data_IF_627467322434
#
_entry.id   IF_627467322434
#
_cell.length_a   1.000
_cell.length_b   1.000
_cell.length_c   1.000
_cell.angle_alpha   90.00
_cell.angle_beta   90.00
_cell.angle_gamma   90.00
#
_symmetry.space_group_name_H-M   'P 1'
#
loop_
_entity.id
_entity.type
_entity.pdbx_description
1 polymer ?
#
# COMPACT_ATOMS: atom_id res chain seq x y z
N UNK A 1 17.03 0.43 -10.12
CA UNK A 1 16.61 -0.38 -10.77
C UNK A 1 17.76 -0.94 -12.35
N UNK A 2 18.08 -2.05 -12.44
CA UNK A 2 18.57 -2.52 -13.71
C UNK A 2 17.21 -2.88 -14.75
N UNK A 3 17.19 -2.82 -16.10
CA UNK A 3 16.38 -2.96 -17.08
C UNK A 3 15.58 -4.39 -16.59
N UNK A 4 16.42 -5.97 -16.72
CA UNK A 4 16.04 -7.04 -16.23
C UNK A 4 15.55 -6.75 -15.00
N UNK A 5 15.64 -6.07 -13.88
CA UNK A 5 14.61 -6.39 -12.92
C UNK A 5 13.34 -5.70 -13.14
N UNK A 6 13.05 -4.94 -13.86
CA UNK A 6 12.11 -4.33 -14.49
C UNK A 6 10.87 -5.11 -14.97
N UNK A 7 11.83 -5.75 -16.08
CA UNK A 7 10.94 -6.52 -16.75
C UNK A 7 10.40 -7.84 -15.49
N UNK A 8 11.38 -8.27 -14.38
CA UNK A 8 10.64 -9.30 -13.94
C UNK A 8 9.86 -8.89 -13.36
N UNK A 9 9.89 -7.39 -12.42
CA UNK A 9 8.84 -6.77 -11.83
C UNK A 9 7.76 -6.79 -12.54
N UNK A 10 7.41 -6.23 -13.43
CA UNK A 10 6.50 -5.77 -14.60
C UNK A 10 5.52 -7.59 -15.04
N UNK A 11 6.69 -8.64 -15.51
CA UNK A 11 6.17 -9.83 -15.87
C UNK A 11 4.94 -10.12 -14.75
N UNK A 12 5.77 -10.44 -13.27
CA UNK A 12 5.47 -10.89 -12.20
C UNK A 12 3.93 -10.06 -11.69
N UNK A 13 4.18 -8.98 -11.72
CA UNK A 13 2.76 -8.02 -11.88
C UNK A 13 1.38 -8.62 -12.61
N UNK A 14 1.92 -8.74 -13.79
CA UNK A 14 0.96 -9.12 -14.96
C UNK A 14 0.36 -10.44 -14.69
N UNK A 15 1.12 -11.32 -14.39
CA UNK A 15 1.21 -12.78 -14.12
C UNK A 15 -0.05 -12.80 -12.68
N UNK A 16 0.76 -11.94 -11.68
CA UNK A 16 -0.39 -11.66 -10.61
C UNK A 16 -1.88 -11.41 -10.38
N UNK A 17 -1.71 -9.98 -11.67
CA UNK A 17 -2.84 -9.37 -11.74
C UNK A 17 -3.55 -10.25 -12.65
N UNK A 18 -2.87 -10.98 -13.47
CA UNK A 18 -4.19 -11.87 -14.54
C UNK A 18 -4.67 -12.93 -13.73
N UNK A 19 -3.94 -13.17 -12.80
CA UNK A 19 -4.51 -14.14 -12.36
C UNK A 19 -5.46 -14.33 -11.14
N UNK A 20 -5.21 -13.08 -10.65
CA UNK A 20 -6.33 -12.83 -9.73
C UNK A 20 -7.70 -12.22 -10.39
N UNK A 21 -7.56 -11.73 -11.60
CA UNK A 21 -8.28 -11.46 -12.60
C UNK A 21 -8.96 -12.41 -12.84
N UNK A 22 -8.63 -13.27 -13.62
CA UNK A 22 -9.54 -14.39 -14.25
C UNK A 22 -9.84 -15.46 -13.19
N UNK A 23 -9.33 -15.61 -11.65
CA UNK A 23 -9.80 -16.62 -10.53
C UNK A 23 -9.86 -15.43 -9.29
N UNK A 24 -11.03 -14.55 -9.18
CA UNK A 24 -11.04 -13.75 -8.26
C UNK A 24 -11.17 -14.41 -7.41
N UNK A 25 -11.90 -15.63 -6.70
CA UNK A 25 -12.00 -16.71 -5.71
C UNK A 25 -10.91 -17.50 -4.91
N UNK A 26 -9.93 -16.91 -5.46
CA UNK A 26 -8.49 -16.91 -5.07
C UNK A 26 -7.84 -15.90 -3.68
N UNK A 27 -8.95 -14.96 -4.42
CA UNK A 27 -8.58 -13.83 -3.23
C UNK A 27 -9.33 -13.93 -1.87
N UNK A 28 -10.69 -14.61 -2.14
CA UNK A 28 -11.35 -15.16 -0.96
C UNK A 28 -10.91 -16.36 -0.46
N UNK A 29 -9.90 -17.35 -1.09
CA UNK A 29 -9.67 -18.17 -0.30
C UNK A 29 -8.32 -18.17 0.20
N UNK A 30 -7.55 -17.15 0.23
CA UNK A 30 -6.45 -16.68 0.98
C UNK A 30 -6.89 -16.03 1.86
N UNK A 31 -8.03 -15.06 1.49
CA UNK A 31 -8.53 -14.50 2.98
C UNK A 31 -8.77 -15.58 4.05
N UNK A 32 -9.38 -16.71 3.61
CA UNK A 32 -10.44 -17.11 4.25
C UNK A 32 -9.12 -18.30 5.15
N UNK A 33 -8.00 -18.59 5.04
CA UNK A 33 -6.88 -18.70 5.78
C UNK A 33 -6.78 -18.10 7.05
N UNK A 34 -6.85 -16.75 7.41
CA UNK A 34 -7.08 -15.76 8.26
C UNK A 34 -8.43 -15.63 8.76
N UNK A 35 -9.06 -16.07 8.55
CA UNK A 35 -10.57 -16.09 9.07
C UNK A 35 -10.90 -16.91 9.80
N UNK A 36 -11.28 -16.73 11.02
CA UNK A 36 -12.01 -17.70 12.08
C UNK A 36 -13.73 -17.98 12.29
N UNK A 37 -14.46 -18.93 11.62
CA UNK A 37 -15.75 -19.00 11.58
C UNK A 37 -15.94 -18.85 13.24
N UNK A 38 -15.93 -19.19 14.08
CA UNK A 38 -15.93 -19.27 15.37
C UNK A 38 -16.41 -18.10 16.15
N UNK A 39 -15.74 -17.16 15.75
CA UNK A 39 -15.34 -16.29 16.43
C UNK A 39 -16.28 -14.72 15.47
N UNK A 40 -16.27 -15.17 14.04
CA UNK A 40 -16.52 -14.47 12.89
C UNK A 40 -15.37 -13.31 12.79
N UNK A 41 -14.56 -13.57 13.44
CA UNK A 41 -13.03 -12.94 12.99
C UNK A 41 -12.13 -12.69 12.36
N UNK A 42 -11.01 -11.57 11.69
CA UNK A 42 -9.83 -12.10 11.38
C UNK A 42 -8.95 -12.09 12.86
N UNK A 43 -8.77 -12.54 13.66
CA UNK A 43 -7.92 -12.81 15.05
C UNK A 43 -6.69 -11.82 15.01
N UNK A 44 -5.81 -12.12 13.81
CA UNK A 44 -4.94 -11.59 13.68
C UNK A 44 -4.83 -10.05 13.76
N UNK A 45 -6.23 -9.52 13.50
CA UNK A 45 -6.42 -8.33 12.97
C UNK A 45 -6.16 -7.22 14.89
N UNK A 46 -6.34 -7.81 15.76
CA UNK A 46 -5.95 -7.07 17.09
C UNK A 46 -5.07 -7.56 17.75
N UNK A 47 -3.98 -8.72 17.14
CA UNK A 47 -2.87 -9.27 17.75
C UNK A 47 -1.82 -8.35 18.18
N UNK A 48 -1.09 -8.26 19.09
CA UNK A 48 -0.61 -7.36 19.87
C UNK A 48 0.93 -7.48 18.90
N UNK A 49 0.95 -8.74 18.46
CA UNK A 49 2.42 -8.49 17.73
C UNK A 49 2.66 -8.67 16.25
N UNK A 50 0.98 -8.29 16.02
CA UNK A 50 0.90 -7.79 14.36
C UNK A 50 0.85 -6.79 14.44
N UNK A 51 0.04 -6.12 14.79
CA UNK A 51 -0.11 -4.21 15.16
C UNK A 51 1.75 -3.59 15.28
N UNK A 52 2.45 -4.51 16.33
CA UNK A 52 3.60 -3.76 16.76
C UNK A 52 4.38 -4.07 15.59
N UNK A 53 4.47 -5.34 14.64
CA UNK A 53 5.14 -5.13 13.52
C UNK A 53 4.41 -4.50 12.01
N UNK A 54 3.39 -4.01 11.84
CA UNK A 54 3.05 -3.49 11.04
C UNK A 54 3.54 -1.71 11.38
N UNK A 55 3.00 -1.27 12.64
CA UNK A 55 3.82 -0.06 13.28
C UNK A 55 4.97 0.31 13.04
N UNK A 56 6.34 -0.89 13.54
CA UNK A 56 7.50 -0.91 13.23
C UNK A 56 7.99 -0.49 11.68
N UNK A 57 7.29 -1.36 10.61
CA UNK A 57 7.39 -1.10 8.98
C UNK A 57 6.95 0.35 8.89
N UNK A 58 5.81 0.64 9.55
CA UNK A 58 5.91 2.11 9.04
C UNK A 58 6.53 3.30 9.86
N UNK A 59 7.06 3.05 11.06
CA UNK A 59 8.63 3.99 11.34
C UNK A 59 9.58 3.38 10.70
N UNK A 60 9.83 2.52 10.20
CA UNK A 60 11.08 2.11 9.58
C UNK A 60 10.24 2.96 8.11
N UNK A 61 9.42 3.28 7.40
CA UNK A 61 9.25 4.09 6.26
C UNK A 61 9.38 5.28 6.73
N UNK A 62 8.82 6.27 7.52
CA UNK A 62 9.22 7.06 7.83
C UNK A 62 9.95 7.71 8.38
N UNK A 63 11.58 6.92 8.86
CA UNK A 63 12.82 7.30 9.06
C UNK A 63 13.82 7.38 7.43
N UNK A 64 13.19 7.01 6.58
CA UNK A 64 13.35 7.40 5.13
C UNK A 64 13.06 8.86 4.71
N UNK A 65 11.44 9.08 4.98
CA UNK A 65 10.95 9.89 4.23
C UNK A 65 11.03 10.89 5.01
N UNK A 66 11.39 11.48 6.63
CA UNK A 66 11.62 12.51 7.61
C UNK A 66 12.65 13.44 7.26
N UNK A 67 14.10 12.53 7.42
CA UNK A 67 15.09 13.26 6.60
C UNK A 67 15.18 14.42 5.16
N UNK A 68 14.31 13.48 4.49
CA UNK A 68 13.85 14.32 3.09
C UNK A 68 13.33 15.49 3.33
N UNK A 69 12.30 15.44 4.17
CA UNK A 69 10.87 16.69 4.36
C UNK A 69 11.77 17.18 4.99
N UNK A 70 12.68 17.12 6.22
CA UNK A 70 13.64 17.93 7.01
C UNK A 70 14.78 18.86 6.42
N UNK A 71 15.32 18.26 5.31
CA UNK A 71 16.23 18.71 4.49
C UNK A 71 14.92 19.76 3.70
N UNK A 72 14.36 19.84 2.81
CA UNK A 72 13.52 20.56 2.06
C UNK A 72 13.35 21.65 2.80
N UNK A 73 12.92 21.61 4.32
CA UNK A 73 12.16 22.17 5.56
C UNK A 73 13.15 23.69 5.45
N UNK A 74 14.32 22.73 5.95
CA UNK A 74 15.48 23.66 6.13
C UNK A 74 16.13 24.49 5.12
N UNK A 75 16.19 24.11 3.85
CA UNK A 75 16.90 24.78 2.46
C UNK A 75 15.45 25.48 2.10
N UNK A 76 14.31 25.90 2.52
CA UNK A 76 13.35 26.51 2.10
C UNK A 76 13.63 27.82 3.51
N UNK A 77 13.71 27.49 4.72
CA UNK A 77 13.94 28.52 5.46
C UNK A 77 15.70 29.18 5.70
N UNK A 78 16.59 28.43 5.30
CA UNK A 78 17.83 29.28 5.17
C UNK A 78 18.51 28.65 3.20
N UNK A 79 18.25 29.35 2.25
CA UNK A 79 18.69 28.96 0.89
C UNK A 79 20.27 28.82 0.76
N UNK A 80 20.74 29.40 1.89
CA UNK A 80 22.70 29.54 1.02
C UNK A 80 23.27 28.55 1.70
N UNK A 81 22.47 27.53 2.67
CA UNK A 81 22.90 26.22 3.19
C UNK A 81 23.32 25.19 2.29
N UNK A 82 24.13 24.62 2.09
CA UNK A 82 24.37 22.96 1.25
C UNK A 82 23.62 21.89 1.48
N UNK A 83 22.76 21.51 1.32
CA UNK A 83 22.16 20.09 1.29
C UNK A 83 23.26 18.79 1.65
N UNK A 84 22.83 18.16 2.71
CA UNK A 84 23.70 16.63 2.95
C UNK A 84 23.45 15.77 1.52
N UNK A 85 22.74 16.20 0.97
CA UNK A 85 21.95 15.08 -0.05
C UNK A 85 21.13 15.82 -1.24
N UNK A 86 21.45 15.25 -2.68
CA UNK A 86 21.07 15.88 -3.64
C UNK A 86 19.72 16.71 -3.91
N UNK A 87 19.52 17.85 -4.17
CA UNK A 87 17.96 18.20 -4.02
C UNK A 87 17.28 17.08 -4.96
N UNK A 88 17.58 17.03 -6.16
CA UNK A 88 17.38 15.86 -7.11
C UNK A 88 16.47 14.53 -6.38
N UNK A 89 17.93 13.92 -5.50
CA UNK A 89 17.61 13.01 -4.64
C UNK A 89 15.98 12.91 -3.84
N UNK A 90 15.98 13.97 -2.60
CA UNK A 90 14.99 14.56 -2.28
C UNK A 90 14.07 14.69 -2.28
N UNK A 91 13.71 15.72 -3.89
CA UNK A 91 12.33 15.67 -4.74
C UNK A 91 12.15 14.26 -5.38
N UNK A 92 13.06 13.38 -6.16
CA UNK A 92 12.21 11.99 -6.41
C UNK A 92 11.86 11.31 -5.11
N UNK A 93 12.84 11.27 -4.05
CA UNK A 93 11.63 10.46 -2.92
C UNK A 93 10.67 10.94 -2.24
N UNK A 94 10.22 12.09 -2.31
CA UNK A 94 8.87 12.86 -1.90
C UNK A 94 8.05 12.73 -3.00
N UNK A 95 8.11 13.10 -4.53
CA UNK A 95 7.17 13.12 -5.27
C UNK A 95 6.39 11.27 -5.58
N UNK A 96 8.00 10.63 -5.46
CA UNK A 96 7.73 8.98 -5.23
C UNK A 96 6.61 8.69 -4.08
N UNK A 97 7.16 9.19 -2.94
CA UNK A 97 6.16 8.50 -2.58
C UNK A 97 4.90 9.01 -2.18
N UNK A 98 4.75 10.36 -2.21
CA UNK A 98 3.56 11.15 -2.26
C UNK A 98 2.28 10.89 -3.24
N UNK A 99 3.37 11.09 -4.48
CA UNK A 99 2.44 9.39 -5.47
C UNK A 99 2.24 8.12 -5.33
N UNK A 100 2.94 7.19 -4.57
CA UNK A 100 2.88 5.93 -4.43
C UNK A 100 1.90 5.80 -3.30
N UNK A 101 2.19 6.39 -1.92
CA UNK A 101 1.53 6.37 -0.82
C UNK A 101 0.20 7.34 -0.60
N UNK A 102 0.30 8.34 -1.35
CA UNK A 102 -0.56 9.60 -1.11
C UNK A 102 -1.58 9.70 -1.85
N UNK A 103 -1.04 9.79 -3.29
CA UNK A 103 -2.38 10.45 -4.45
C UNK A 103 -2.75 8.92 -4.91
N UNK A 104 -1.93 8.04 -5.61
CA UNK A 104 -2.83 6.68 -5.98
C UNK A 104 -3.28 5.80 -5.21
N UNK A 105 -2.92 5.71 -3.60
CA UNK A 105 -3.49 4.51 -2.94
C UNK A 105 -4.31 5.19 -2.13
N UNK A 106 -4.64 6.42 -1.11
CA UNK A 106 -5.66 6.80 -0.53
C UNK A 106 -6.29 7.86 -1.25
N UNK A 107 -6.22 8.80 -2.08
CA UNK A 107 -6.74 9.70 -2.40
C UNK A 107 -7.59 9.60 -4.22
N UNK A 108 -7.15 8.55 -4.90
CA UNK A 108 -7.76 8.08 -6.08
C UNK A 108 -8.48 6.67 -5.59
N UNK A 109 -7.71 5.60 -5.51
CA UNK A 109 -8.10 4.23 -5.49
C UNK A 109 -8.95 3.77 -4.25
N UNK A 110 -8.60 4.02 -2.68
CA UNK A 110 -8.86 3.91 -1.64
C UNK A 110 -10.62 4.96 -1.49
N UNK A 111 -10.53 5.89 -1.97
CA UNK A 111 -11.78 6.76 -2.06
C UNK A 111 -12.87 6.31 -3.08
N UNK A 112 -12.00 6.40 -4.50
CA UNK A 112 -12.95 5.89 -5.62
C UNK A 112 -13.08 4.75 -6.12
N UNK A 113 -12.53 3.64 -5.88
CA UNK A 113 -12.38 1.99 -5.93
C UNK A 113 -13.74 1.79 -4.85
N UNK A 114 -14.57 1.35 -5.26
CA UNK A 114 -15.60 0.82 -4.32
C UNK A 114 -15.38 -0.67 -3.70
N UNK A 115 -14.40 -1.44 -4.25
CA UNK A 115 -14.10 -2.79 -3.59
C UNK A 115 -13.96 -2.65 -2.49
N UNK A 116 -14.69 -3.65 -1.49
CA UNK A 116 -14.80 -3.69 -0.17
C UNK A 116 -13.87 -4.73 0.07
N UNK A 117 -13.37 -4.55 1.35
CA UNK A 117 -12.38 -5.38 2.29
C UNK A 117 -12.40 -6.40 2.58
N UNK A 118 -11.91 -7.82 2.94
CA UNK A 118 -12.63 -9.34 3.18
C UNK A 118 -13.26 -8.97 4.31
N UNK A 119 -12.55 -8.74 5.75
CA UNK A 119 -14.10 -8.13 6.62
C UNK A 119 -15.32 -7.33 6.56
N UNK A 120 -15.52 -6.91 5.52
CA UNK A 120 -16.68 -6.04 5.20
C UNK A 120 -17.62 -7.24 3.88
N UNK A 121 -16.89 -8.60 3.49
CA UNK A 121 -17.66 -9.35 2.44
C UNK A 121 -18.56 -10.13 3.25
N UNK A 122 -19.67 -10.80 2.50
CA UNK A 122 -20.03 -11.55 3.28
C UNK A 122 -20.26 -13.10 3.32
N UNK A 123 -19.00 -13.48 3.00
CA UNK A 123 -18.69 -14.25 3.27
C UNK A 123 -17.58 -14.83 4.17
N UNK A 124 -17.03 -13.58 5.16
CA UNK A 124 -16.61 -13.36 6.02
C UNK A 124 -17.44 -12.28 7.26
N UNK A 125 -18.86 -12.43 6.81
CA UNK A 125 -19.74 -12.22 8.09
C UNK A 125 -19.86 -10.61 7.54
N UNK A 126 -19.68 -10.39 6.67
CA UNK A 126 -19.55 -8.30 6.21
C UNK A 126 -20.95 -8.55 5.86
N UNK A 127 -21.81 -7.23 5.57
CA UNK A 127 -22.57 -6.98 5.28
C UNK A 127 -22.50 -6.30 3.35
N UNK A 128 -21.37 -6.58 2.28
CA UNK A 128 -21.32 -6.08 1.56
C UNK A 128 -20.95 -7.22 0.63
N UNK A 129 -21.31 -7.43 -1.28
CA UNK A 129 -20.93 -8.60 -1.85
C UNK A 129 -19.59 -8.58 -2.32
N UNK A 130 -19.12 -9.49 -2.39
CA UNK A 130 -17.42 -9.76 -3.42
C UNK A 130 -17.27 -8.66 -4.19
N UNK A 131 -16.05 -8.45 -4.58
CA UNK A 131 -16.15 -7.82 -6.03
C UNK A 131 -14.05 -7.71 -6.30
N UNK A 132 -14.25 -8.46 -7.41
CA UNK A 132 -12.66 -8.78 -8.11
C UNK A 132 -11.90 -7.79 -8.01
N UNK A 133 -10.71 -7.67 -7.98
CA UNK A 133 -9.65 -6.32 -7.57
C UNK A 133 -9.65 -5.08 -8.64
N UNK A 134 -10.31 -5.38 -9.73
CA UNK A 134 -10.10 -5.05 -10.88
C UNK A 134 -12.06 -4.48 -11.09
N UNK A 135 -13.00 -4.62 -10.53
CA UNK A 135 -14.14 -4.11 -10.12
C UNK A 135 -14.33 -3.05 -9.70
N UNK A 136 -14.65 -1.80 -9.98
CA UNK A 136 -14.78 -0.81 -8.93
C UNK A 136 -15.90 -0.52 -8.36
N UNK A 137 -17.41 -1.00 -8.78
CA UNK A 137 -18.82 -1.11 -8.66
C UNK A 137 -19.33 -1.61 -7.04
N UNK A 138 -18.35 -1.84 -6.30
CA UNK A 138 -18.78 -2.36 -4.90
C UNK A 138 -18.86 -1.00 -4.07
N UNK A 139 -19.55 -1.57 -2.76
CA UNK A 139 -20.81 -0.62 -2.25
C UNK A 139 -19.74 0.19 -0.81
N UNK A 140 -18.21 0.00 -1.28
CA UNK A 140 -17.56 0.99 -0.21
C UNK A 140 -17.61 2.33 -0.24
N UNK A 141 -17.90 2.94 0.60
CA UNK A 141 -17.94 4.33 0.79
C UNK A 141 -16.51 5.24 0.57
N UNK A 142 -15.26 4.69 1.30
CA UNK A 142 -14.09 5.38 1.46
C UNK A 142 -13.31 4.27 2.51
N UNK A 143 -12.20 4.57 2.21
CA UNK A 143 -11.22 3.45 2.66
C UNK A 143 -10.90 2.21 2.31
N UNK A 144 -11.53 1.84 1.26
CA UNK A 144 -11.69 0.67 0.33
C UNK A 144 -10.24 -0.83 -0.05
N UNK A 145 -10.42 -1.25 -0.77
CA UNK A 145 -9.44 -2.41 -0.31
C UNK A 145 -8.24 -2.12 -1.21
N UNK A 146 -8.55 -1.60 -2.34
CA UNK A 146 -7.56 -1.65 -3.40
C UNK A 146 -6.70 -0.18 -3.08
N UNK A 147 -5.92 -0.24 -3.83
CA UNK A 147 -4.45 -0.90 -3.28
C UNK A 147 -4.16 -0.62 -2.18
N UNK A 148 -2.97 -1.52 -1.40
CA UNK A 148 -2.80 -1.70 -0.10
C UNK A 148 -1.99 -0.41 0.05
N UNK A 149 -2.27 0.88 0.58
CA UNK A 149 -1.18 1.87 1.18
C UNK A 149 -0.25 1.38 2.05
N UNK A 150 0.07 0.69 2.89
CA UNK A 150 1.04 0.05 3.57
C UNK A 150 1.80 -0.66 2.71
N UNK A 151 1.42 -1.86 1.67
CA UNK A 151 1.94 -2.56 0.74
C UNK A 151 2.80 -1.63 -0.29
N UNK A 152 1.93 -0.19 -0.83
CA UNK A 152 2.75 0.35 -1.39
C UNK A 152 3.86 1.31 -0.50
N UNK A 153 3.84 1.69 0.79
CA UNK A 153 4.43 2.84 1.39
C UNK A 153 6.00 1.41 1.46
N UNK A 154 5.80 0.66 1.94
CA UNK A 154 6.67 -0.93 1.93
C UNK A 154 7.68 -0.68 0.97
N UNK A 155 7.09 -0.92 -0.31
CA UNK A 155 7.54 -1.56 -1.73
C UNK A 155 8.42 0.08 -2.01
N UNK A 156 8.24 1.45 -1.19
CA UNK A 156 8.73 2.62 -1.78
C UNK A 156 9.31 2.34 -1.06
N UNK A 157 9.75 2.01 -0.04
CA UNK A 157 11.96 1.98 0.76
C UNK A 157 12.26 1.34 -0.12
N UNK A 158 12.36 0.86 -1.42
CA UNK A 158 13.64 0.48 -2.51
C UNK A 158 13.81 1.75 -2.91
N UNK A 159 13.19 2.89 -2.83
CA UNK A 159 13.81 4.00 -3.82
C UNK A 159 14.48 4.72 -3.16
N UNK A 160 15.52 4.80 -1.86
CA UNK A 160 16.40 5.22 -1.15
C UNK A 160 17.91 4.40 -1.98
N UNK A 161 17.43 3.16 -2.01
CA UNK A 161 18.91 2.79 -2.93
C UNK A 161 18.83 2.49 -4.03
N UNK A 162 18.07 3.13 -4.95
CA UNK A 162 18.11 3.66 -6.18
C UNK A 162 19.15 4.54 -6.56
#
# INVERSE_FOLDING_TARGET
MNRTGLYIALALSLVVGLTFGIYPELDLKLAALFYDAATKTFPIKDGALAMFARDAAMWICWAFVLPSIAALIIKLIWPNRKLLVSANTIAFLLITIMLAAGILTNLTFKTHWGRPRPVMVTEFSGPWQFKAWWDPTGQCGRNCSFFSGEGATAFWTFAPAA
#
